data_IF_899687730803
#
_entry.id   IF_899687730803
#
_cell.length_a   1.000
_cell.length_b   1.000
_cell.length_c   1.000
_cell.angle_alpha   90.00
_cell.angle_beta   90.00
_cell.angle_gamma   90.00
#
_symmetry.space_group_name_H-M   'P 1'
#
loop_
_entity.id
_entity.type
_entity.pdbx_description
1 polymer ?
#
# COMPACT_ATOMS: atom_id res chain seq x y z
N UNK A 1 44.75 -3.79 46.45
CA UNK A 1 43.53 -4.05 45.68
C UNK A 1 42.27 -2.85 45.27
N UNK A 2 42.66 -2.66 43.79
CA UNK A 2 41.23 -1.78 43.55
C UNK A 2 40.62 -2.72 42.72
N UNK A 3 39.36 -1.89 43.17
CA UNK A 3 38.14 -2.79 42.29
C UNK A 3 38.02 -2.02 41.82
N UNK A 4 38.03 -2.65 40.31
CA UNK A 4 37.15 -1.98 38.63
C UNK A 4 35.93 -2.62 38.54
N UNK A 5 34.75 -1.44 39.04
CA UNK A 5 33.48 -1.67 38.69
C UNK A 5 33.27 -1.32 37.05
N UNK A 6 32.85 -2.51 36.80
CA UNK A 6 32.94 -2.03 35.22
C UNK A 6 31.62 -1.99 35.16
N UNK A 7 30.65 -0.66 34.88
CA UNK A 7 29.26 -0.57 34.35
C UNK A 7 29.02 -0.80 33.60
N UNK A 8 28.16 -1.99 32.96
CA UNK A 8 27.79 -1.67 31.32
C UNK A 8 27.11 -0.69 30.95
N UNK A 9 27.51 -0.09 30.15
CA UNK A 9 26.36 1.14 29.25
C UNK A 9 25.96 0.29 28.25
N UNK A 10 24.54 -0.80 28.62
CA UNK A 10 23.88 -1.04 27.33
C UNK A 10 23.66 0.50 26.62
N UNK A 11 23.63 0.29 25.59
CA UNK A 11 23.31 1.42 24.62
C UNK A 11 21.54 0.59 23.84
N UNK A 12 21.13 0.99 24.79
CA UNK A 12 19.51 0.58 24.10
C UNK A 12 19.41 1.35 22.78
N UNK A 13 19.71 0.40 21.34
CA UNK A 13 19.87 0.87 20.32
C UNK A 13 17.93 0.94 20.44
N UNK A 14 16.86 1.75 20.74
CA UNK A 14 15.80 2.07 19.99
C UNK A 14 15.88 1.70 18.75
N UNK A 15 15.36 0.48 18.30
CA UNK A 15 14.64 0.25 16.72
C UNK A 15 13.67 1.21 16.29
N UNK A 16 13.13 2.07 15.83
CA UNK A 16 12.12 2.19 15.20
C UNK A 16 11.43 1.50 14.51
N UNK A 17 10.98 -0.32 15.29
CA UNK A 17 9.68 -0.28 14.38
C UNK A 17 8.42 -0.12 14.66
N UNK A 18 8.31 1.16 13.96
CA UNK A 18 6.98 0.86 13.59
C UNK A 18 6.60 0.81 12.46
N UNK A 19 6.42 -0.66 11.94
CA UNK A 19 5.53 -1.15 10.32
C UNK A 19 4.23 -0.96 11.15
N UNK A 20 3.57 0.20 10.99
CA UNK A 20 2.16 0.42 10.48
C UNK A 20 2.06 0.84 9.96
N UNK A 21 1.12 -0.04 8.98
CA UNK A 21 1.00 0.25 7.88
C UNK A 21 -0.76 0.27 7.26
N UNK A 22 -1.32 1.68 6.68
CA UNK A 22 -3.03 2.18 6.97
C UNK A 22 -2.71 2.86 5.85
N UNK A 23 -2.69 2.17 4.67
CA UNK A 23 -3.83 2.88 3.03
C UNK A 23 -2.81 2.84 2.10
N UNK A 24 -3.18 1.53 0.77
CA UNK A 24 -2.93 2.00 -0.37
C UNK A 24 -3.65 2.30 -1.15
N UNK A 25 -3.37 2.76 -2.47
CA UNK A 25 -4.49 1.87 -4.12
C UNK A 25 -4.48 0.70 -4.50
N UNK A 26 -4.79 0.04 -4.25
CA UNK A 26 -5.01 -1.02 -4.66
C UNK A 26 -5.91 -2.14 -6.38
N UNK A 27 -6.34 -1.20 -6.83
CA UNK A 27 -6.55 -0.55 -7.95
C UNK A 27 -7.19 0.44 -8.79
N UNK A 28 -6.65 0.70 -9.82
CA UNK A 28 -5.59 0.35 -10.49
C UNK A 28 -4.00 0.38 -9.76
N UNK A 29 -3.65 -0.87 -9.71
CA UNK A 29 -2.36 -1.33 -8.93
C UNK A 29 -0.69 -0.02 -9.26
N UNK A 30 -0.86 0.33 -8.47
CA UNK A 30 0.68 1.00 -8.57
C UNK A 30 2.13 0.45 -8.84
N UNK A 31 2.53 0.92 -8.66
CA UNK A 31 3.78 0.32 -9.02
C UNK A 31 5.10 0.91 -7.70
N UNK A 32 4.74 0.23 -7.10
CA UNK A 32 5.55 0.18 -5.90
C UNK A 32 7.25 0.49 -5.73
N UNK A 33 7.84 1.22 -5.56
CA UNK A 33 9.51 1.47 -5.05
C UNK A 33 9.55 -0.26 -3.85
N UNK A 34 8.78 -0.05 -2.63
CA UNK A 34 8.90 -1.14 -1.53
C UNK A 34 7.50 -1.71 -1.74
N UNK A 35 7.23 -2.86 -2.39
CA UNK A 35 6.18 -3.69 -2.45
C UNK A 35 5.50 -4.26 -0.76
N UNK A 36 6.63 -3.75 0.18
CA UNK A 36 6.44 -4.31 1.70
C UNK A 36 5.63 -3.46 2.25
N UNK A 37 6.19 -2.17 1.95
CA UNK A 37 6.16 -1.05 2.63
C UNK A 37 4.90 -0.38 2.06
N UNK A 38 4.16 -0.70 0.71
CA UNK A 38 3.28 0.03 -0.26
C UNK A 38 2.91 0.57 0.78
N UNK A 39 1.99 0.34 1.93
CA UNK A 39 0.45 1.04 2.68
C UNK A 39 1.52 1.79 4.01
N UNK A 40 2.72 1.93 3.64
CA UNK A 40 3.39 2.67 4.62
C UNK A 40 3.16 4.38 4.68
N UNK A 41 3.05 5.01 5.74
CA UNK A 41 3.04 6.67 5.59
C UNK A 41 4.54 6.67 4.25
N UNK A 42 4.27 7.68 3.70
CA UNK A 42 4.98 8.19 2.81
C UNK A 42 6.13 9.41 3.27
N UNK A 43 5.55 9.77 4.11
CA UNK A 43 6.13 11.43 5.05
C UNK A 43 5.01 11.65 6.26
N UNK A 44 6.24 12.65 7.12
CA UNK A 44 5.19 13.09 8.26
C UNK A 44 5.24 14.57 8.54
N UNK A 45 4.35 14.64 9.44
CA UNK A 45 3.76 15.78 9.18
C UNK A 45 3.60 16.56 10.68
N UNK A 46 4.53 17.28 12.15
CA UNK A 46 3.57 17.55 12.92
C UNK A 46 2.75 18.56 13.04
N UNK A 47 1.34 17.86 14.19
CA UNK A 47 0.13 18.32 13.85
C UNK A 47 -0.25 17.93 15.58
N UNK A 48 -1.17 18.55 15.79
CA UNK A 48 -2.20 18.31 16.79
C UNK A 48 -3.15 17.04 16.69
N UNK A 49 -2.95 15.98 17.22
CA UNK A 49 -4.13 14.71 17.41
C UNK A 49 -5.73 15.27 17.50
N UNK A 50 -6.42 14.70 16.02
CA UNK A 50 -7.76 15.11 16.18
C UNK A 50 -8.54 15.26 14.72
N UNK A 51 -9.40 15.67 14.64
CA UNK A 51 -10.12 16.02 13.61
C UNK A 51 -9.55 17.34 12.90
N UNK A 52 -9.18 17.31 11.68
CA UNK A 52 -8.67 17.80 11.02
C UNK A 52 -9.07 19.51 10.59
N UNK A 53 -8.29 19.96 10.95
CA UNK A 53 -9.20 21.77 11.08
C UNK A 53 -8.74 22.64 9.80
N UNK A 54 -7.65 22.68 9.14
CA UNK A 54 -7.18 22.85 7.75
C UNK A 54 -8.25 22.93 6.64
N UNK A 55 -7.99 24.18 5.71
CA UNK A 55 -8.72 24.27 4.37
C UNK A 55 -8.15 24.62 3.23
N UNK A 56 -6.43 24.15 3.21
CA UNK A 56 -5.50 24.01 2.41
C UNK A 56 -5.70 22.57 1.94
N UNK A 57 -5.18 22.04 0.39
CA UNK A 57 -5.16 21.16 -0.05
C UNK A 57 -4.33 20.06 0.17
N UNK A 58 -4.45 18.59 1.23
CA UNK A 58 -3.65 17.76 1.32
C UNK A 58 -2.87 17.46 0.32
N UNK A 59 -2.62 17.72 -0.94
CA UNK A 59 -2.00 16.75 -1.91
C UNK A 59 -1.16 18.36 -2.10
N UNK A 60 -1.62 19.40 -1.77
CA UNK A 60 -0.34 20.50 -1.65
C UNK A 60 0.64 20.20 -0.08
N UNK A 61 0.21 19.58 0.81
CA UNK A 61 0.86 19.32 2.15
C UNK A 61 1.54 18.61 2.11
N UNK A 62 1.33 17.54 1.33
CA UNK A 62 1.87 16.66 1.37
C UNK A 62 3.44 16.05 0.48
N UNK A 63 2.94 17.23 -0.44
CA UNK A 63 4.22 17.99 -1.33
C UNK A 63 5.42 18.95 -0.70
N UNK A 64 4.68 19.89 0.38
CA UNK A 64 5.45 20.36 1.48
C UNK A 64 5.95 19.33 2.28
N UNK A 65 5.94 18.77 2.57
CA UNK A 65 6.17 17.84 3.18
C UNK A 65 7.22 16.01 2.64
N UNK A 66 7.59 17.21 1.79
CA UNK A 66 8.75 16.60 0.60
C UNK A 66 7.84 14.75 0.02
N UNK A 67 6.70 14.59 0.36
CA UNK A 67 5.84 13.17 -0.59
C UNK A 67 5.24 13.87 -1.57
N UNK A 68 5.49 13.54 -2.98
CA UNK A 68 5.06 13.40 -4.32
C UNK A 68 4.80 11.80 -5.13
N UNK A 69 3.64 11.63 -4.81
CA UNK A 69 3.58 9.95 -5.56
C UNK A 69 4.13 8.78 -4.25
N UNK A 70 4.42 9.34 -2.71
CA UNK A 70 5.12 8.88 -1.84
C UNK A 70 6.52 7.17 -2.35
N UNK A 71 5.77 6.75 -1.79
CA UNK A 71 6.42 4.69 -2.21
C UNK A 71 6.23 4.20 -3.71
N UNK A 72 5.29 4.90 -4.53
CA UNK A 72 4.95 4.73 -5.69
C UNK A 72 6.37 5.38 -6.90
N UNK A 73 6.28 4.64 -8.50
CA UNK A 73 7.16 4.61 -9.36
C UNK A 73 5.69 5.76 -10.06
N UNK A 74 5.93 7.32 -9.94
CA UNK A 74 5.40 8.37 -10.83
C UNK A 74 5.50 8.60 -12.37
N UNK A 75 6.88 7.60 -12.86
CA UNK A 75 6.59 7.60 -14.09
C UNK A 75 6.79 5.83 -14.70
N UNK A 76 6.38 4.90 -13.94
CA UNK A 76 5.71 3.68 -14.04
C UNK A 76 4.92 4.16 -15.40
N UNK A 77 4.96 2.75 -16.22
CA UNK A 77 4.29 2.30 -17.64
C UNK A 77 2.84 2.56 -16.83
N UNK A 78 1.76 3.18 -17.71
CA UNK A 78 0.66 3.69 -17.84
C UNK A 78 -0.13 1.56 -17.57
N UNK A 79 -1.16 1.76 -16.82
CA UNK A 79 -1.69 0.27 -16.35
C UNK A 79 -3.48 0.46 -17.13
N UNK A 80 -4.14 -0.29 -17.66
CA UNK A 80 -5.10 -0.09 -18.43
C UNK A 80 -6.41 0.25 -16.73
N UNK A 81 -7.25 1.19 -16.79
CA UNK A 81 -8.63 1.69 -16.57
C UNK A 81 -9.24 0.73 -15.80
N UNK A 82 -9.39 0.24 -14.46
CA UNK A 82 -10.32 -0.57 -14.70
C UNK A 82 -12.16 -0.20 -15.23
N UNK A 83 -12.57 -1.27 -15.70
CA UNK A 83 -13.98 -1.36 -16.12
C UNK A 83 -14.57 -0.97 -15.47
N UNK A 84 -14.90 -0.96 -13.56
CA UNK A 84 -15.72 -0.85 -12.94
C UNK A 84 -16.09 0.59 -13.08
N UNK A 85 -15.05 1.31 -13.33
CA UNK A 85 -15.14 2.97 -13.05
C UNK A 85 -14.66 3.54 -11.58
N UNK A 86 -14.37 2.83 -10.71
CA UNK A 86 -13.66 2.90 -9.33
C UNK A 86 -12.39 2.84 -8.97
N UNK A 87 -11.35 3.49 -8.52
CA UNK A 87 -10.34 3.19 -7.58
C UNK A 87 -10.49 2.74 -6.23
N UNK A 88 -10.14 1.39 -6.46
CA UNK A 88 -9.97 0.57 -4.50
C UNK A 88 -8.91 0.90 -3.93
N UNK A 89 -9.21 1.03 -2.50
CA UNK A 89 -7.87 1.11 -1.47
C UNK A 89 -7.82 -0.07 -0.87
N UNK A 90 -6.39 -0.50 -0.44
CA UNK A 90 -5.88 -1.72 0.55
C UNK A 90 -5.86 -0.72 1.70
N UNK A 91 -6.86 -0.24 2.77
CA UNK A 91 -7.07 0.37 3.93
C UNK A 91 -6.75 -0.74 5.37
N UNK A 92 -5.84 -1.18 6.01
CA UNK A 92 -5.81 -2.03 7.44
C UNK A 92 -6.29 -1.43 8.53
N UNK A 93 -6.34 -0.02 8.55
CA UNK A 93 -6.06 0.50 9.65
C UNK A 93 -7.48 1.60 9.86
N UNK A 94 -7.81 2.06 11.26
CA UNK A 94 -8.93 2.97 11.21
C UNK A 94 -8.56 3.88 11.71
N UNK A 95 -7.69 4.94 10.83
CA UNK A 95 -7.71 6.26 10.95
C UNK A 95 -8.19 7.62 10.83
N UNK A 96 -8.41 8.54 11.66
CA UNK A 96 -9.10 9.74 11.22
C UNK A 96 -7.79 10.63 10.16
N UNK A 97 -9.21 11.53 9.60
CA UNK A 97 -8.19 12.62 8.91
C UNK A 97 -8.47 12.62 7.45
N UNK A 98 -8.61 13.81 6.57
CA UNK A 98 -9.18 13.79 5.35
C UNK A 98 -8.25 13.30 4.25
N UNK A 99 -8.92 13.33 2.97
CA UNK A 99 -8.41 12.94 1.81
C UNK A 99 -8.59 12.88 0.55
N UNK A 100 -7.69 13.26 -0.47
CA UNK A 100 -8.55 13.22 -1.43
C UNK A 100 -8.00 12.49 -2.92
N UNK A 101 -8.54 12.60 -4.07
CA UNK A 101 -8.23 11.96 -5.34
C UNK A 101 -8.31 13.01 -6.37
N UNK A 102 -7.23 12.61 -6.92
CA UNK A 102 -7.12 13.45 -8.30
C UNK A 102 -6.52 12.78 -9.33
N UNK A 103 -6.51 13.68 -10.39
CA UNK A 103 -6.48 13.35 -11.75
C UNK A 103 -6.00 13.52 -12.61
N UNK A 104 -4.74 13.45 -12.77
CA UNK A 104 -3.85 14.76 -13.16
C UNK A 104 -3.63 16.11 -11.91
N UNK A 105 -3.82 16.96 -12.19
CA UNK A 105 -4.09 18.69 -11.96
C UNK A 105 -5.44 18.89 -11.04
N UNK A 106 -6.57 17.60 -11.96
CA UNK A 106 -8.52 18.00 -11.21
C UNK A 106 -8.48 16.98 -9.72
N UNK A 107 -8.50 18.23 -9.41
CA UNK A 107 -9.54 17.20 -7.69
C UNK A 107 -10.98 16.86 -8.08
N UNK A 108 -10.84 15.12 -7.97
CA UNK A 108 -11.72 14.58 -8.35
C UNK A 108 -13.01 14.18 -7.26
N UNK A 109 -12.55 13.97 -5.96
CA UNK A 109 -12.92 13.66 -4.90
C UNK A 109 -11.95 14.13 -3.46
N UNK A 110 -12.87 14.36 -2.65
CA UNK A 110 -12.59 14.73 -1.39
C UNK A 110 -12.82 14.53 -0.08
N UNK A 111 -12.98 14.53 1.29
CA UNK A 111 -13.60 13.96 1.93
C UNK A 111 -12.71 14.25 3.27
N UNK A 112 -13.36 14.83 4.87
CA UNK A 112 -12.44 15.55 5.66
C UNK A 112 -12.84 14.69 6.76
N UNK A 113 -12.89 13.50 6.33
CA UNK A 113 -12.76 12.00 7.15
C UNK A 113 -13.02 10.89 6.00
N UNK A 114 -11.50 10.62 5.57
CA UNK A 114 -11.43 9.50 4.38
C UNK A 114 -12.47 7.96 4.95
N UNK A 115 -12.12 7.69 5.98
CA UNK A 115 -12.22 6.33 6.59
C UNK A 115 -13.70 6.22 6.53
N UNK A 116 -14.59 7.32 7.46
CA UNK A 116 -16.06 7.34 7.35
C UNK A 116 -16.49 7.77 6.03
N UNK A 117 -16.24 8.22 5.11
CA UNK A 117 -16.34 8.74 3.82
C UNK A 117 -16.59 7.53 2.87
N UNK A 118 -15.64 6.69 2.90
CA UNK A 118 -15.76 5.72 1.86
C UNK A 118 -14.74 4.51 2.86
N UNK A 119 -16.43 3.74 3.55
CA UNK A 119 -16.13 2.76 4.10
C UNK A 119 -16.18 1.44 3.70
N UNK A 120 -16.15 1.80 2.35
CA UNK A 120 -16.03 0.27 1.33
C UNK A 120 -14.65 0.40 0.29
N UNK A 121 -13.61 1.42 0.94
CA UNK A 121 -12.98 1.48 0.61
C UNK A 121 -12.57 1.71 -1.15
N UNK A 122 -13.86 2.14 -1.58
CA UNK A 122 -13.73 2.87 -3.09
C UNK A 122 -14.17 4.09 -3.25
N UNK A 123 -13.74 4.95 -4.34
CA UNK A 123 -14.16 6.31 -4.69
C UNK A 123 -14.19 6.22 -6.12
N UNK A 124 -15.64 6.37 -6.39
CA UNK A 124 -15.69 6.41 -7.84
C UNK A 124 -14.86 7.27 -8.97
N UNK A 125 -14.54 7.21 -10.25
CA UNK A 125 -13.67 7.91 -10.93
C UNK A 125 -14.19 7.69 -12.36
N UNK A 126 -14.79 8.77 -12.99
CA UNK A 126 -14.92 8.80 -14.39
C UNK A 126 -13.75 8.86 -15.16
N UNK A 127 -12.91 7.43 -15.54
CA UNK A 127 -11.60 7.19 -16.42
C UNK A 127 -11.71 7.95 -17.75
N UNK A 128 -12.99 8.34 -18.55
CA UNK A 128 -12.89 9.37 -19.75
C UNK A 128 -12.36 10.63 -19.24
N UNK A 129 -12.31 11.33 -18.43
CA UNK A 129 -11.76 12.71 -17.90
C UNK A 129 -10.34 12.55 -18.39
N UNK A 130 -9.68 11.15 -18.68
CA UNK A 130 -8.38 10.95 -18.89
C UNK A 130 -8.29 10.85 -20.42
N UNK A 131 -8.17 12.44 -21.21
CA UNK A 131 -8.05 12.94 -22.79
C UNK A 131 -7.13 12.34 -23.06
N UNK A 132 -5.79 12.66 -22.11
CA UNK A 132 -4.27 12.29 -22.74
C UNK A 132 -4.26 10.76 -23.63
N UNK A 133 -3.15 10.36 -24.05
CA UNK A 133 -2.55 9.14 -23.65
C UNK A 133 -2.49 8.16 -22.67
N UNK A 134 -2.24 8.89 -21.40
CA UNK A 134 -2.34 8.41 -20.01
C UNK A 134 -2.25 9.36 -19.49
N UNK A 135 -2.80 9.30 -18.09
CA UNK A 135 -3.07 10.57 -17.11
C UNK A 135 -2.89 9.52 -15.54
N UNK A 136 -2.15 10.51 -15.02
CA UNK A 136 -1.85 9.99 -13.41
C UNK A 136 -3.07 10.23 -12.25
N UNK A 137 -3.41 9.17 -11.66
CA UNK A 137 -4.33 9.32 -10.64
C UNK A 137 -3.12 9.41 -9.46
N UNK A 138 -3.80 10.17 -8.46
CA UNK A 138 -2.80 10.85 -7.59
C UNK A 138 -4.04 10.39 -5.83
N UNK A 139 -3.69 9.79 -5.35
CA UNK A 139 -4.45 9.77 -3.64
C UNK A 139 -3.49 9.98 -2.53
N UNK A 140 -4.37 11.15 -1.80
CA UNK A 140 -3.82 11.25 -0.77
C UNK A 140 -3.96 11.37 0.86
N UNK A 141 -3.56 10.78 1.33
CA UNK A 141 -4.69 10.66 2.72
C UNK A 141 -4.01 10.86 4.13
N UNK A 142 -4.05 11.84 4.75
CA UNK A 142 -3.47 12.31 6.03
C UNK A 142 -4.07 11.79 7.52
N UNK A 143 -3.60 11.28 8.24
CA UNK A 143 -4.21 10.23 9.30
C UNK A 143 -3.79 11.51 10.26
N UNK A 144 -4.78 11.89 11.26
CA UNK A 144 -4.02 12.71 12.10
C UNK A 144 -4.31 12.21 13.72
N UNK A 145 -4.49 10.90 13.98
CA UNK A 145 -4.84 10.29 14.90
C UNK A 145 -3.79 9.85 15.84
N UNK A 146 -2.54 10.95 15.41
CA UNK A 146 -1.03 11.06 16.44
C UNK A 146 -0.09 11.73 16.11
N UNK A 147 0.93 12.59 16.85
CA UNK A 147 2.04 13.32 16.34
C UNK A 147 2.82 12.70 16.35
N UNK A 148 3.69 12.59 14.94
CA UNK A 148 3.27 13.26 13.77
C UNK A 148 2.00 12.74 13.16
N UNK A 149 1.19 13.44 12.54
CA UNK A 149 0.47 12.91 11.32
C UNK A 149 0.98 12.58 10.41
N UNK A 150 0.34 11.34 9.79
CA UNK A 150 1.16 10.24 8.70
C UNK A 150 0.20 10.87 7.56
N UNK A 151 0.95 10.46 6.72
CA UNK A 151 0.71 11.18 5.30
C UNK A 151 0.75 9.99 3.98
N UNK A 152 -0.01 9.08 3.69
CA UNK A 152 -0.37 8.77 2.99
C UNK A 152 -0.65 8.97 1.32
N UNK A 153 0.47 8.83 0.49
CA UNK A 153 0.90 9.44 -0.86
C UNK A 153 1.01 8.82 -2.19
N UNK A 154 0.16 8.06 -2.87
CA UNK A 154 0.21 7.23 -3.60
C UNK A 154 -0.33 7.97 -5.47
N UNK A 155 0.64 7.12 -6.52
CA UNK A 155 0.41 7.43 -7.77
C UNK A 155 0.34 6.32 -8.69
N UNK A 156 -0.68 6.39 -9.86
CA UNK A 156 -0.55 5.17 -10.66
C UNK A 156 -1.07 6.07 -11.74
N UNK A 157 -0.31 5.70 -13.04
CA UNK A 157 -0.84 5.95 -14.18
C UNK A 157 -1.65 4.64 -14.87
N UNK A 158 -2.55 5.45 -15.56
CA UNK A 158 -3.83 4.92 -16.16
C UNK A 158 -3.41 5.39 -17.80
N UNK A 159 -4.12 4.05 -18.37
CA UNK A 159 -4.45 4.89 -19.89
C UNK A 159 -5.78 5.61 -20.29
N UNK A 160 -4.91 6.62 -20.95
CA UNK A 160 -6.14 7.71 -21.48
C UNK A 160 -6.90 7.52 -23.11
N UNK A 161 -7.75 8.11 -23.46
CA UNK A 161 -8.65 7.91 -24.60
C UNK A 161 -8.09 8.24 -25.72
N UNK A 162 -7.02 9.61 -25.54
CA UNK A 162 -6.30 9.54 -26.67
C UNK A 162 -4.96 9.01 -27.27
N UNK A 163 -4.58 7.75 -26.47
CA UNK A 163 -3.84 7.38 -27.37
C UNK A 163 -4.37 6.30 -28.01
N UNK A 164 -5.35 6.21 -28.51
CA UNK A 164 -6.10 4.64 -29.57
C UNK A 164 -5.50 4.83 -31.07
N UNK A 165 -4.60 4.74 -31.21
CA UNK A 165 -4.14 4.00 -32.59
C UNK A 165 -3.65 2.94 -32.32
N UNK A 166 -4.95 2.00 -33.04
CA UNK A 166 -4.86 0.68 -33.42
C UNK A 166 -4.03 -0.66 -33.19
N UNK A 167 -4.71 -1.28 -32.65
CA UNK A 167 -5.09 -3.10 -33.15
C UNK A 167 -5.90 -3.25 -32.52
N UNK A 168 -7.19 -3.72 -33.83
CA UNK A 168 -8.38 -4.45 -33.36
C UNK A 168 -7.97 -6.04 -33.27
N UNK A 169 -8.18 -6.73 -32.59
CA UNK A 169 -8.06 -8.59 -33.16
C UNK A 169 -9.79 -9.19 -32.49
N UNK A 170 -10.26 -9.37 -33.72
CA UNK A 170 -11.37 -10.15 -34.51
C UNK A 170 -11.46 -10.93 -33.16
N UNK A 171 -12.99 -11.23 -32.73
CA UNK A 171 -13.46 -12.43 -32.12
C UNK A 171 -13.61 -13.59 -32.92
N UNK A 172 -14.02 -14.80 -32.46
CA UNK A 172 -14.29 -15.78 -32.96
C UNK A 172 -13.52 -17.10 -33.51
N UNK A 173 -14.01 -18.72 -33.10
CA UNK A 173 -14.84 -18.85 -31.92
C UNK A 173 -13.86 -20.44 -31.14
N UNK A 174 -14.85 -20.64 -30.30
CA UNK A 174 -14.62 -21.46 -28.94
C UNK A 174 -14.27 -23.18 -29.82
N UNK A 175 -12.86 -23.75 -29.71
CA UNK A 175 -14.00 -25.21 -29.16
C UNK A 175 -13.26 -25.43 -27.89
N UNK A 176 -13.94 -26.56 -27.03
CA UNK A 176 -13.95 -26.96 -25.82
C UNK A 176 -13.14 -28.02 -25.31
N UNK A 177 -12.34 -28.22 -23.98
CA UNK A 177 -11.45 -28.70 -23.34
C UNK A 177 -9.97 -29.29 -23.86
N UNK A 178 -9.05 -29.51 -22.70
CA UNK A 178 -8.78 -29.77 -21.68
C UNK A 178 -7.61 -29.14 -21.07
N UNK A 179 -7.42 -29.48 -19.56
CA UNK A 179 -6.65 -29.13 -18.30
C UNK A 179 -4.96 -28.75 -19.27
N UNK A 180 -4.31 -28.00 -18.61
CA UNK A 180 -3.11 -28.08 -18.40
C UNK A 180 -2.64 -26.85 -17.57
N UNK A 181 -2.24 -27.20 -16.61
CA UNK A 181 -1.65 -26.04 -15.33
C UNK A 181 -0.72 -25.40 -16.01
N UNK A 182 -1.00 -23.45 -15.90
CA UNK A 182 -0.32 -22.41 -15.54
C UNK A 182 -0.47 -21.51 -14.72
N UNK A 183 0.73 -21.80 -13.51
CA UNK A 183 1.62 -20.48 -12.51
C UNK A 183 1.33 -19.70 -12.91
N UNK A 184 0.21 -18.50 -12.48
CA UNK A 184 0.34 -17.05 -12.34
C UNK A 184 0.78 -16.90 -10.88
N UNK A 185 1.90 -16.30 -10.79
CA UNK A 185 2.81 -15.97 -9.58
C UNK A 185 1.92 -15.15 -8.77
N UNK A 186 0.97 -15.67 -7.97
CA UNK A 186 -0.31 -14.40 -6.87
C UNK A 186 1.09 -15.19 -5.56
N UNK A 187 1.54 -13.64 -5.41
CA UNK A 187 2.16 -13.45 -4.33
C UNK A 187 0.81 -13.58 -3.12
N UNK A 188 0.53 -14.50 -1.98
CA UNK A 188 -0.18 -14.45 -1.18
C UNK A 188 -0.63 -12.78 -0.09
N UNK A 189 -1.59 -11.79 -0.24
CA UNK A 189 -1.85 -11.20 0.30
C UNK A 189 -1.96 -11.60 2.28
N UNK A 190 -1.29 -10.56 2.47
CA UNK A 190 -1.16 -11.47 4.26
C UNK A 190 -2.77 -10.76 4.60
N UNK A 191 -2.96 -12.02 4.83
CA UNK A 191 -4.76 -12.04 6.02
C UNK A 191 -3.97 -12.51 7.09
N UNK A 192 -4.10 -11.87 8.34
CA UNK A 192 -4.68 -12.46 9.57
C UNK A 192 -5.62 -12.97 10.01
N UNK A 193 -5.46 -14.48 10.36
CA UNK A 193 -6.60 -14.58 10.48
C UNK A 193 -7.42 -14.23 11.52
N UNK A 194 -8.73 -13.72 11.98
CA UNK A 194 -8.95 -13.13 13.33
C UNK A 194 -8.84 -14.01 14.54
N UNK A 195 -8.95 -13.82 15.70
CA UNK A 195 -8.65 -15.03 16.71
C UNK A 195 -6.96 -15.47 16.71
N UNK A 196 -5.63 -14.86 16.92
CA UNK A 196 -4.80 -15.86 17.66
C UNK A 196 -4.82 -15.06 18.86
N UNK A 197 -5.41 -15.85 19.58
CA UNK A 197 -5.22 -15.94 21.27
C UNK A 197 -3.82 -16.00 21.66
N UNK A 198 -3.03 -15.30 22.50
CA UNK A 198 -1.80 -15.56 22.87
C UNK A 198 -1.64 -17.29 23.60
N UNK A 199 -1.33 -17.73 23.24
CA UNK A 199 -1.42 -19.27 23.43
C UNK A 199 0.54 -19.45 23.15
N UNK A 200 1.31 -19.36 24.17
CA UNK A 200 3.07 -19.52 24.35
C UNK A 200 3.32 -20.38 23.78
N UNK A 201 4.18 -21.21 22.99
CA UNK A 201 4.87 -22.03 22.50
C UNK A 201 4.60 -22.94 21.21
N UNK A 202 4.90 -22.52 20.31
CA UNK A 202 4.96 -23.09 18.59
C UNK A 202 5.75 -22.40 18.49
N UNK A 203 6.94 -22.29 18.06
CA UNK A 203 8.04 -21.66 16.93
C UNK A 203 8.15 -22.34 15.84
N UNK A 204 7.31 -21.62 14.73
CA UNK A 204 7.29 -21.34 13.36
C UNK A 204 8.55 -21.01 12.96
N UNK A 205 9.24 -22.51 12.33
CA UNK A 205 10.40 -21.87 11.17
C UNK A 205 10.16 -21.85 9.80
N UNK A 206 11.17 -21.09 9.01
CA UNK A 206 11.02 -20.47 7.83
C UNK A 206 11.90 -22.16 7.14
N UNK A 207 10.77 -22.54 5.99
CA UNK A 207 10.82 -23.80 5.02
C UNK A 207 12.31 -23.38 3.86
N UNK A 208 12.57 -22.11 3.68
CA UNK A 208 12.97 -21.96 2.34
C UNK A 208 12.63 -22.03 1.09
N UNK A 209 13.16 -20.62 0.27
CA UNK A 209 12.25 -20.79 -1.00
C UNK A 209 13.03 -20.90 -2.32
N UNK A 210 13.48 -22.08 -3.26
CA UNK A 210 14.10 -22.34 -3.97
C UNK A 210 13.80 -21.39 -5.18
N UNK A 211 14.35 -20.56 -5.67
CA UNK A 211 14.07 -19.27 -7.15
C UNK A 211 13.55 -18.14 -6.20
N UNK A 212 13.27 -17.78 -5.27
CA UNK A 212 12.94 -16.49 -4.70
C UNK A 212 13.46 -16.10 -3.60
N UNK A 213 15.02 -16.04 -3.36
CA UNK A 213 16.27 -15.84 -2.29
C UNK A 213 15.67 -14.52 -1.56
N UNK A 214 14.99 -13.46 -2.06
CA UNK A 214 14.59 -12.01 -1.51
C UNK A 214 13.75 -12.42 -0.48
N UNK A 215 13.32 -13.26 -0.08
CA UNK A 215 11.65 -13.61 0.66
C UNK A 215 12.82 -14.18 2.05
N UNK A 216 13.80 -14.73 2.15
CA UNK A 216 14.15 -15.54 2.88
C UNK A 216 14.82 -14.85 4.32
N UNK A 217 15.38 -14.05 4.07
CA UNK A 217 15.99 -13.00 5.22
C UNK A 217 14.64 -12.68 6.35
N UNK A 218 13.80 -12.21 5.64
CA UNK A 218 12.89 -11.35 6.05
C UNK A 218 12.04 -12.97 6.98
N UNK A 219 11.42 -13.70 6.07
CA UNK A 219 10.54 -14.83 6.89
C UNK A 219 11.32 -15.74 7.71
N UNK A 220 12.66 -15.71 7.89
CA UNK A 220 13.25 -16.59 8.80
C UNK A 220 12.78 -15.52 10.29
N UNK A 221 12.11 -14.37 10.58
CA UNK A 221 12.29 -13.61 12.03
C UNK A 221 10.70 -13.03 12.25
N UNK A 222 9.84 -13.88 10.82
CA UNK A 222 8.13 -13.35 10.65
C UNK A 222 7.00 -14.25 10.58
N UNK A 223 7.81 -15.78 10.23
CA UNK A 223 6.74 -17.03 10.36
C UNK A 223 6.08 -17.16 11.87
N UNK A 224 7.10 -16.83 12.82
CA UNK A 224 5.76 -16.50 14.82
C UNK A 224 4.68 -15.91 14.22
N UNK A 225 5.19 -14.50 13.76
CA UNK A 225 4.33 -13.31 14.17
C UNK A 225 3.23 -13.34 12.64
N UNK A 226 3.18 -14.42 11.65
CA UNK A 226 1.78 -14.73 10.97
C UNK A 226 2.11 -13.74 9.49
N UNK A 227 3.60 -12.90 9.66
CA UNK A 227 2.94 -11.94 9.22
C UNK A 227 3.94 -13.06 7.23
N UNK A 228 4.44 -14.01 7.56
CA UNK A 228 5.51 -14.67 6.45
C UNK A 228 4.02 -15.86 5.85
N UNK A 229 3.94 -15.74 4.47
CA UNK A 229 3.20 -16.30 3.40
C UNK A 229 3.10 -18.04 4.14
N UNK A 230 2.38 -18.70 4.48
CA UNK A 230 2.18 -20.03 5.43
C UNK A 230 3.23 -21.19 4.20
N UNK A 231 2.84 -21.20 3.12
CA UNK A 231 3.61 -21.82 2.11
C UNK A 231 5.26 -22.01 2.38
N UNK A 232 5.57 -20.81 3.03
CA UNK A 232 6.83 -20.47 3.18
C UNK A 232 7.36 -20.74 4.96
N UNK A 233 6.58 -21.39 5.81
CA UNK A 233 6.53 -21.37 6.72
C UNK A 233 6.34 -22.48 7.44
N UNK A 234 6.99 -23.47 8.52
CA UNK A 234 6.71 -24.52 8.93
C UNK A 234 5.50 -24.60 9.59
N UNK A 235 4.62 -25.51 9.57
CA UNK A 235 3.48 -25.82 9.91
C UNK A 235 3.68 -25.93 12.10
N UNK A 236 3.38 -24.63 12.72
CA UNK A 236 3.08 -24.74 13.85
C UNK A 236 1.63 -25.08 14.17
#
# INVERSE_FOLDING_TARGET
>A
MISFSLTPFILAATLPAFAFAHGSISDPMPTFSDIYNKNAPSAFKSGTPGPYTGIGSIKALADGAGSTCGSTDANAAAVSAPSSGVVTFDISAVHIGPCELWLDDTLISNATDCWTTYADKTIPLDYSQCTGSQCQIRWVWLATHNDPWEIFDNCVNVEGSGGATNKPTTKAPHPNSTNSSSSGDTIPGTVAPWNVSTSSSRTCSYRGNTGNEKYDNWCEVNCDAGYCPESLCEAC
#
